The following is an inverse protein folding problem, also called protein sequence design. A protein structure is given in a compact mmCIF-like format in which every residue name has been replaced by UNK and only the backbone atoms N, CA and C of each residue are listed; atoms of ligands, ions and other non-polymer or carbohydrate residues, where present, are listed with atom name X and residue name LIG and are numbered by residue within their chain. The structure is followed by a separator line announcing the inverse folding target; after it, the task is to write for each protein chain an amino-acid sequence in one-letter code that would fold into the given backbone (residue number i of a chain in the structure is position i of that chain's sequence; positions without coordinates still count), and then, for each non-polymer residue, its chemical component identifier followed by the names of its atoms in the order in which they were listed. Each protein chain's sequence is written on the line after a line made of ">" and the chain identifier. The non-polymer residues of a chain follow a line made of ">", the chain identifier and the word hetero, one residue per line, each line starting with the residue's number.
data_IF_413886806445
#
_entry.id   IF_413886806445
#
_cell.length_a   1.000
_cell.length_b   1.000
_cell.length_c   1.000
_cell.angle_alpha   90.00
_cell.angle_beta   90.00
_cell.angle_gamma   90.00
#
_symmetry.space_group_name_H-M   'P 1'
#
loop_
_entity.id
_entity.type
_entity.pdbx_description
1 polymer ?
#
# COMPACT_ATOMS: atom_id res chain seq x y z
N UNK A 1 -7.70 -25.04 14.79
CA UNK A 1 -8.11 -23.80 14.11
C UNK A 1 -7.09 -23.75 12.70
N UNK A 2 -5.78 -24.00 12.77
CA UNK A 2 -5.18 -24.30 11.60
C UNK A 2 -5.47 -25.53 10.39
N UNK A 3 -5.39 -26.76 11.16
CA UNK A 3 -5.42 -27.87 10.22
C UNK A 3 -6.83 -27.59 9.39
N UNK A 4 -7.77 -27.34 10.44
CA UNK A 4 -9.65 -27.23 9.43
C UNK A 4 -9.06 -26.05 8.22
N UNK A 5 -8.30 -25.03 8.76
CA UNK A 5 -8.61 -24.10 7.47
C UNK A 5 -7.57 -24.36 6.44
N UNK A 6 -6.46 -25.03 7.09
CA UNK A 6 -5.19 -25.93 5.76
C UNK A 6 -5.97 -26.66 4.73
N UNK A 7 -7.23 -27.72 5.53
CA UNK A 7 -8.35 -28.56 4.79
C UNK A 7 -9.08 -27.91 3.90
N UNK A 8 -9.82 -27.10 3.84
CA UNK A 8 -10.77 -25.95 3.40
C UNK A 8 -10.15 -25.25 2.17
N UNK A 9 -8.69 -25.08 2.44
CA UNK A 9 -7.62 -24.84 1.40
C UNK A 9 -7.34 -25.81 0.40
N UNK A 10 -6.86 -26.56 0.98
CA UNK A 10 -6.75 -27.61 -0.19
C UNK A 10 -7.87 -28.51 -1.29
N UNK A 11 -9.17 -28.39 -0.12
CA UNK A 11 -10.26 -28.98 -1.50
C UNK A 11 -10.66 -27.55 -2.52
N UNK A 12 -10.28 -26.21 -2.11
CA UNK A 12 -10.86 -24.95 -3.20
C UNK A 12 -10.45 -25.20 -4.44
N UNK A 13 -11.28 -24.86 -5.70
CA UNK A 13 -11.04 -24.30 -6.70
C UNK A 13 -11.59 -23.86 -7.70
N UNK A 14 -11.09 -23.11 -8.49
CA UNK A 14 -11.88 -22.02 -9.10
C UNK A 14 -12.02 -20.44 -8.01
N UNK A 15 -10.89 -20.98 -7.54
CA UNK A 15 -11.10 -19.71 -6.16
C UNK A 15 -9.89 -18.77 -6.80
N UNK A 16 -9.95 -17.35 -5.87
CA UNK A 16 -8.98 -16.38 -5.37
C UNK A 16 -7.97 -17.18 -4.42
N UNK A 17 -6.26 -17.19 -4.49
CA UNK A 17 -5.56 -16.98 -3.74
C UNK A 17 -5.16 -15.60 -3.28
N UNK A 18 -4.91 -15.22 -2.15
CA UNK A 18 -4.11 -14.06 -1.81
C UNK A 18 -3.33 -14.42 -1.01
N UNK A 19 -1.99 -13.82 -0.91
CA UNK A 19 -0.81 -13.51 -0.61
C UNK A 19 -0.28 -12.77 0.24
N UNK A 20 -0.39 -12.83 1.50
CA UNK A 20 0.40 -11.54 2.58
C UNK A 20 -1.24 -11.20 3.03
N UNK A 21 -1.26 -10.91 4.22
CA UNK A 21 -2.13 -10.30 4.78
C UNK A 21 -1.82 -8.38 5.36
N UNK A 22 -2.16 -7.41 4.11
CA UNK A 22 -2.13 -6.45 4.87
C UNK A 22 -3.43 -5.56 4.22
N UNK A 23 -3.39 -4.23 4.23
CA UNK A 23 -4.69 -3.25 4.22
C UNK A 23 -5.48 -3.60 2.72
N UNK A 24 -4.69 -3.93 1.93
CA UNK A 24 -5.47 -4.12 0.43
C UNK A 24 -5.60 -5.43 0.36
N UNK A 25 -5.25 -6.64 1.03
CA UNK A 25 -5.76 -7.91 1.10
C UNK A 25 -6.93 -8.24 2.12
N UNK A 26 -6.85 -7.28 3.14
CA UNK A 26 -8.12 -7.11 3.93
C UNK A 26 -9.34 -6.56 3.06
N UNK A 27 -9.16 -5.97 2.03
CA UNK A 27 -10.08 -5.47 1.14
C UNK A 27 -10.70 -6.59 0.27
N UNK A 28 -10.06 -6.80 0.23
CA UNK A 28 -10.27 -8.52 -1.19
C UNK A 28 -10.92 -9.05 -0.52
N UNK A 29 -10.44 -9.88 0.90
CA UNK A 29 -11.14 -10.85 1.97
C UNK A 29 -12.22 -10.22 2.61
N UNK A 30 -12.34 -9.23 2.71
CA UNK A 30 -13.77 -8.91 3.53
C UNK A 30 -14.91 -8.66 1.67
N UNK A 31 -14.52 -8.38 0.44
CA UNK A 31 -15.04 -8.35 -0.24
C UNK A 31 -15.63 -9.62 -0.75
N UNK A 32 -14.05 -10.67 -0.41
CA UNK A 32 -14.59 -12.05 -0.92
C UNK A 32 -15.96 -12.76 0.27
N UNK A 33 -15.91 -12.69 1.57
CA UNK A 33 -16.72 -12.38 2.25
C UNK A 33 -18.23 -12.31 2.20
N UNK A 34 -18.21 -10.54 1.99
CA UNK A 34 -19.32 -10.31 1.46
C UNK A 34 -20.05 -10.88 0.42
N UNK A 35 -19.32 -10.91 -0.70
CA UNK A 35 -20.01 -11.43 -1.44
C UNK A 35 -20.03 -13.11 -1.76
N UNK A 36 -19.83 -13.84 -0.63
CA UNK A 36 -19.85 -15.12 -1.00
C UNK A 36 -18.68 -15.46 -1.95
N UNK A 37 -17.79 -14.85 -2.00
CA UNK A 37 -16.58 -15.58 -3.56
C UNK A 37 -15.67 -16.58 -2.69
N UNK A 38 -15.53 -17.39 -3.41
CA UNK A 38 -14.12 -18.45 -2.65
C UNK A 38 -12.69 -18.05 -2.81
N UNK A 39 -11.96 -17.82 -1.84
CA UNK A 39 -10.65 -17.91 -1.37
C UNK A 39 -10.32 -18.48 -0.38
N UNK A 40 -8.20 -18.44 -0.41
CA UNK A 40 -7.69 -18.64 0.23
C UNK A 40 -6.46 -18.01 0.33
N UNK A 41 -6.41 -17.84 1.68
CA UNK A 41 -5.17 -16.69 2.37
C UNK A 41 -4.14 -17.54 2.23
N UNK A 42 -2.85 -17.58 2.11
CA UNK A 42 -1.49 -17.60 2.57
C UNK A 42 -0.70 -16.57 3.17
N UNK A 43 -0.71 -16.65 4.83
CA UNK A 43 0.25 -15.52 5.28
C UNK A 43 1.30 -16.02 6.56
N UNK A 44 2.07 -15.78 6.73
CA UNK A 44 3.56 -16.53 7.52
C UNK A 44 3.08 -16.38 9.12
N UNK A 45 2.90 -15.28 9.08
CA UNK A 45 2.60 -14.43 10.64
C UNK A 45 1.43 -14.85 10.78
N UNK A 46 0.86 -16.23 12.04
CA UNK A 46 -0.41 -16.90 12.68
C UNK A 46 -1.25 -15.25 13.42
N UNK A 47 -0.31 -14.89 14.07
CA UNK A 47 -1.28 -13.22 15.09
C UNK A 47 -1.96 -12.64 14.14
N UNK A 48 -1.50 -12.05 12.45
CA UNK A 48 -2.32 -11.53 12.06
C UNK A 48 -3.64 -11.86 11.59
N UNK A 49 -3.73 -13.00 11.76
CA UNK A 49 -4.64 -13.93 11.11
C UNK A 49 -5.87 -14.58 11.94
N UNK A 50 -5.48 -14.77 13.18
CA UNK A 50 -6.04 -15.23 13.94
C UNK A 50 -7.55 -15.38 14.19
N UNK A 51 -8.24 -13.95 13.95
CA UNK A 51 -9.84 -13.67 13.44
C UNK A 51 -10.04 -14.75 12.85
N UNK A 52 -9.86 -14.82 11.67
CA UNK A 52 -10.41 -15.28 10.67
C UNK A 52 -9.97 -16.65 10.13
N UNK A 53 -8.91 -17.36 11.11
CA UNK A 53 -9.07 -18.72 11.46
C UNK A 53 -10.17 -19.43 12.56
N UNK A 54 -9.91 -18.48 13.55
CA UNK A 54 -11.12 -18.06 14.31
C UNK A 54 -12.65 -18.65 13.38
N UNK A 55 -13.08 -17.69 12.59
CA UNK A 55 -14.01 -17.71 11.63
C UNK A 55 -13.83 -18.93 10.88
N UNK A 56 -13.13 -20.00 11.01
CA UNK A 56 -12.89 -21.24 10.55
C UNK A 56 -13.32 -20.36 8.54
N UNK A 57 -12.07 -19.85 7.95
CA UNK A 57 -12.04 -19.62 6.66
C UNK A 57 -10.66 -20.50 6.25
N UNK A 58 -10.76 -20.07 4.93
CA UNK A 58 -9.38 -20.97 4.63
C UNK A 58 -8.07 -20.43 4.27
N UNK A 59 -7.26 -20.51 5.16
CA UNK A 59 -5.83 -20.12 5.09
C UNK A 59 -4.90 -21.07 5.28
N UNK A 60 -3.85 -20.82 4.57
CA UNK A 60 -2.31 -21.71 4.88
C UNK A 60 -1.76 -20.70 5.63
N UNK A 61 -1.14 -21.03 6.45
CA UNK A 61 -0.19 -20.55 7.64
C UNK A 61 1.55 -21.03 7.03
N UNK A 62 2.02 -20.31 6.30
CA UNK A 62 3.58 -20.58 6.37
C UNK A 62 3.76 -19.41 4.99
N UNK A 63 5.36 -19.58 4.23
CA UNK A 63 5.42 -18.74 3.60
C UNK A 63 5.00 -18.92 2.09
N UNK A 64 4.74 -18.55 1.31
CA UNK A 64 4.12 -18.92 0.05
C UNK A 64 5.17 -18.62 -1.06
N UNK A 65 6.61 -18.35 -0.47
CA UNK A 65 7.74 -18.97 -1.43
C UNK A 65 7.90 -20.10 -1.50
N UNK A 66 7.65 -20.87 -0.32
CA UNK A 66 7.56 -22.23 -0.62
C UNK A 66 6.32 -23.12 -1.48
N UNK A 67 7.23 -24.26 -2.06
CA UNK A 67 5.99 -24.70 -3.13
C UNK A 67 4.65 -25.34 -1.96
N UNK A 68 4.71 -25.72 -0.90
CA UNK A 68 4.13 -26.91 -0.05
C UNK A 68 2.99 -25.67 0.01
N UNK A 69 3.10 -24.20 0.67
CA UNK A 69 2.32 -23.54 0.57
C UNK A 69 1.13 -23.28 -0.32
N UNK A 70 1.96 -22.85 -1.57
CA UNK A 70 1.51 -23.02 -2.39
C UNK A 70 0.07 -23.82 -3.12
N UNK A 71 1.33 -25.64 -2.84
CA UNK A 71 0.26 -26.57 -3.13
C UNK A 71 -0.72 -26.95 -2.00
N UNK A 72 -0.76 -26.32 -0.97
CA UNK A 72 -1.75 -26.29 0.19
C UNK A 72 -2.79 -25.53 -0.07
N UNK A 73 -2.46 -24.62 -0.57
CA UNK A 73 -3.57 -23.40 -0.76
C UNK A 73 -4.49 -23.68 -2.31
N UNK A 74 -4.01 -24.86 -3.08
CA UNK A 74 -4.38 -25.62 -4.36
C UNK A 74 -4.25 -25.06 -5.61
N UNK A 75 -3.04 -24.11 -5.53
CA UNK A 75 -2.65 -23.05 -6.73
C UNK A 75 -2.66 -23.55 -7.98
N UNK A 76 -2.38 -24.88 -8.36
CA UNK A 76 -2.96 -25.64 -9.69
C UNK A 76 -4.53 -25.28 -10.07
N UNK A 77 -5.29 -25.26 -9.39
CA UNK A 77 -6.66 -25.10 -9.95
C UNK A 77 -7.37 -23.92 -9.52
N UNK A 78 -6.52 -22.43 -8.75
CA UNK A 78 -6.93 -21.23 -8.69
C UNK A 78 -7.14 -20.38 -10.01
N UNK A 79 -8.50 -20.20 -9.66
CA UNK A 79 -8.58 -18.81 -10.55
C UNK A 79 -7.33 -17.73 -10.90
N UNK A 80 -7.53 -17.06 -10.04
CA UNK A 80 -6.23 -16.11 -10.14
C UNK A 80 -6.02 -16.08 -8.62
N UNK A 81 -4.45 -15.19 -8.59
CA UNK A 81 -3.65 -14.90 -7.09
C UNK A 81 -3.38 -13.11 -6.78
N UNK A 82 -3.94 -12.69 -5.59
CA UNK A 82 -3.23 -11.64 -5.37
C UNK A 82 -1.73 -11.41 -4.97
N UNK A 83 -1.14 -11.36 -4.87
CA UNK A 83 0.55 -11.09 -4.51
C UNK A 83 0.40 -9.64 -3.74
N UNK A 84 0.16 -9.73 -2.82
CA UNK A 84 0.13 -8.17 -1.98
C UNK A 84 0.78 -8.12 -1.24
N UNK A 85 2.36 -8.66 -0.92
CA UNK A 85 3.61 -8.53 -0.14
C UNK A 85 4.53 -7.52 -1.01
N UNK A 86 5.20 -6.69 0.01
CA UNK A 86 6.21 -5.64 -0.39
C UNK A 86 7.43 -6.18 -0.20
N UNK A 87 8.19 -7.27 -0.97
CA UNK A 87 8.78 -7.92 -0.89
C UNK A 87 9.47 -8.17 -2.56
N UNK A 88 10.37 -7.80 -3.15
CA UNK A 88 10.14 -7.70 -5.06
C UNK A 88 10.32 -9.43 -4.77
N UNK A 89 11.42 -10.14 -3.80
CA UNK A 89 12.01 -11.39 -4.00
C UNK A 89 10.57 -12.35 -3.92
N UNK A 90 9.56 -12.26 -2.95
CA UNK A 90 8.65 -13.11 -2.65
C UNK A 90 7.45 -12.68 -3.87
N UNK A 91 7.45 -11.27 -4.43
CA UNK A 91 6.71 -11.14 -5.83
C UNK A 91 6.97 -12.19 -6.97
N UNK A 92 8.56 -12.08 -7.40
CA UNK A 92 9.11 -12.91 -8.63
C UNK A 92 9.32 -14.12 -8.09
N UNK A 93 9.08 -14.84 -6.95
CA UNK A 93 9.66 -16.31 -6.67
C UNK A 93 8.16 -16.70 -6.66
N UNK A 94 7.00 -15.95 -5.79
CA UNK A 94 5.48 -16.57 -5.95
C UNK A 94 4.90 -16.67 -7.28
N UNK A 95 5.31 -15.36 -7.87
CA UNK A 95 4.67 -15.28 -9.56
C UNK A 95 5.35 -16.80 -10.46
N UNK A 96 6.98 -17.00 -10.37
CA UNK A 96 6.82 -17.48 -11.11
C UNK A 96 6.83 -19.44 -11.05
N UNK A 97 6.88 -19.71 -9.91
CA UNK A 97 6.35 -20.99 -8.99
C UNK A 97 4.96 -20.87 -9.39
N UNK A 98 3.77 -20.30 -9.21
CA UNK A 98 2.19 -20.26 -9.57
C UNK A 98 1.92 -20.35 -11.23
N UNK A 99 2.77 -19.51 -11.84
CA UNK A 99 2.56 -20.03 -13.27
C UNK A 99 3.20 -21.13 -14.04
N UNK A 100 4.36 -22.10 -12.94
CA UNK A 100 4.77 -22.99 -13.52
C UNK A 100 3.70 -24.13 -12.91
N UNK A 101 3.20 -23.83 -12.10
CA UNK A 101 2.24 -25.27 -11.86
C UNK A 101 0.44 -24.56 -12.21
N UNK A 102 0.56 -23.73 -12.82
CA UNK A 102 -0.94 -23.05 -13.44
C UNK A 102 -0.30 -22.37 -14.51
N UNK A 103 -0.33 -22.70 -15.56
CA UNK A 103 -0.05 -21.69 -16.81
C UNK A 103 -1.08 -20.71 -17.49
N UNK A 104 -2.41 -20.45 -16.91
CA UNK A 104 -3.50 -20.30 -17.18
C UNK A 104 -4.10 -19.35 -15.72
N UNK A 105 -3.05 -19.21 -14.86
CA UNK A 105 -3.79 -18.12 -13.39
C UNK A 105 -3.72 -16.90 -14.19
N UNK A 106 -4.58 -16.35 -14.00
CA UNK A 106 -4.52 -14.33 -14.04
C UNK A 106 -3.95 -14.61 -12.37
N UNK A 107 -2.59 -13.78 -12.50
CA UNK A 107 -1.65 -13.02 -11.43
C UNK A 107 -1.61 -11.88 -11.36
N UNK A 108 -2.00 -11.42 -10.52
CA UNK A 108 -2.02 -9.92 -10.17
C UNK A 108 -1.14 -9.43 -8.71
N UNK A 109 0.40 -9.00 -9.19
CA UNK A 109 1.03 -8.72 -8.59
C UNK A 109 1.64 -7.09 -8.22
N UNK A 110 1.44 -6.91 -6.90
CA UNK A 110 1.56 -5.65 -6.33
C UNK A 110 3.51 -5.41 -6.66
N UNK A 111 3.74 -4.64 -7.28
CA UNK A 111 5.25 -4.47 -6.98
C UNK A 111 5.98 -2.93 -7.44
N UNK A 112 6.57 -2.03 -6.51
CA UNK A 112 6.75 -1.00 -6.65
C UNK A 112 7.81 0.07 -7.72
N UNK A 113 8.93 -1.15 -7.84
CA UNK A 113 9.50 -0.72 -8.69
C UNK A 113 9.26 -1.00 -10.13
N UNK A 114 9.91 0.15 -11.31
CA UNK A 114 9.11 0.02 -12.12
C UNK A 114 9.89 -0.76 -13.37
N UNK A 115 10.80 -1.31 -13.22
CA UNK A 115 11.71 -2.23 -13.87
C UNK A 115 11.50 -4.03 -13.01
N UNK A 116 10.89 -4.02 -11.97
CA UNK A 116 10.03 -5.34 -11.49
C UNK A 116 8.99 -5.55 -12.34
N UNK A 117 8.18 -4.25 -12.20
CA UNK A 117 6.82 -4.37 -12.46
C UNK A 117 6.96 -5.18 -14.14
N UNK A 118 7.86 -4.50 -14.90
CA UNK A 118 8.48 -4.83 -16.44
C UNK A 118 8.60 -6.34 -16.65
N UNK A 119 9.66 -6.96 -15.74
CA UNK A 119 9.82 -8.48 -15.20
C UNK A 119 8.81 -8.81 -15.35
N UNK A 120 7.88 -8.79 -14.04
CA UNK A 120 6.95 -9.45 -14.41
C UNK A 120 5.47 -9.70 -15.27
N UNK A 121 5.69 -8.77 -15.95
CA UNK A 121 5.15 -8.79 -17.12
C UNK A 121 5.14 -8.98 -18.17
N UNK A 122 6.77 -9.49 -18.62
CA UNK A 122 7.08 -10.43 -19.86
C UNK A 122 6.83 -11.39 -19.80
N UNK A 123 6.90 -12.31 -20.84
CA UNK A 123 6.73 -14.06 -21.03
C UNK A 123 8.45 -14.25 -19.84
N UNK A 124 7.92 -15.38 -19.77
CA UNK A 124 6.82 -16.39 -19.59
C UNK A 124 5.59 -15.90 -18.18
N UNK A 125 6.10 -15.14 -17.12
CA UNK A 125 5.56 -14.82 -15.86
C UNK A 125 4.24 -14.00 -16.43
N UNK A 126 3.79 -12.94 -17.32
CA UNK A 126 2.39 -12.82 -17.70
C UNK A 126 1.46 -12.20 -16.96
N UNK A 127 2.19 -11.55 -15.94
CA UNK A 127 1.52 -11.02 -14.29
C UNK A 127 0.68 -10.01 -14.87
N UNK A 128 0.07 -9.59 -14.66
CA UNK A 128 -0.44 -7.93 -13.95
C UNK A 128 0.11 -7.28 -12.63
N UNK A 129 1.59 -6.53 -13.22
CA UNK A 129 1.69 -6.14 -12.13
C UNK A 129 1.26 -4.57 -11.66
N UNK A 130 1.04 -4.32 -11.00
CA UNK A 130 0.85 -2.17 -10.59
C UNK A 130 1.17 -2.35 -8.97
N UNK A 131 1.09 -0.67 -9.25
CA UNK A 131 1.43 -0.45 -8.12
C UNK A 131 0.69 0.74 -7.11
N UNK A 132 0.00 0.45 -5.75
CA UNK A 132 -0.87 1.45 -4.97
C UNK A 132 -0.38 2.75 -4.91
N UNK A 133 1.16 2.93 -5.05
CA UNK A 133 1.57 4.11 -4.70
C UNK A 133 1.53 4.61 -6.03
N UNK A 134 1.37 4.12 -6.91
CA UNK A 134 1.21 4.77 -8.52
C UNK A 134 -0.27 5.61 -8.46
N UNK A 135 -0.97 4.81 -8.15
CA UNK A 135 -2.47 5.33 -7.72
C UNK A 135 -2.50 6.39 -6.97
N UNK A 136 -1.95 6.30 -5.73
CA UNK A 136 -1.97 7.44 -4.78
C UNK A 136 -1.62 8.52 -5.74
N UNK A 137 -0.50 8.52 -6.42
CA UNK A 137 0.11 9.72 -6.91
C UNK A 137 -0.84 10.79 -7.62
N UNK A 138 -2.06 10.19 -8.19
CA UNK A 138 -2.90 10.61 -8.99
C UNK A 138 -3.27 12.26 -8.54
N UNK A 139 -4.02 11.80 -7.17
CA UNK A 139 -4.37 13.08 -6.60
C UNK A 139 -3.55 14.29 -6.33
N UNK A 140 -2.10 13.48 -5.91
CA UNK A 140 -1.22 14.50 -5.70
C UNK A 140 -0.64 15.10 -6.70
N UNK A 141 -0.92 14.71 -8.11
CA UNK A 141 0.09 15.42 -9.02
C UNK A 141 -1.40 16.54 -9.29
N UNK A 142 -2.64 16.28 -9.51
CA UNK A 142 -3.61 17.44 -8.73
C UNK A 142 -3.32 18.39 -7.80
N UNK A 143 -2.95 18.24 -6.65
CA UNK A 143 -2.99 18.83 -5.54
C UNK A 143 -1.79 20.14 -5.23
N UNK A 144 -0.71 19.27 -6.00
CA UNK A 144 0.88 19.97 -5.90
C UNK A 144 0.83 21.06 -7.53
N UNK A 145 0.10 20.55 -8.73
CA UNK A 145 0.12 21.48 -9.58
C UNK A 145 0.43 22.97 -9.21
N UNK A 146 0.87 23.53 -10.18
CA UNK A 146 1.13 25.59 -10.08
C UNK A 146 1.13 25.49 -8.75
N UNK A 147 1.68 24.81 -8.01
CA UNK A 147 2.15 25.39 -6.55
C UNK A 147 3.47 25.84 -6.64
N UNK A 148 3.48 26.84 -5.80
CA UNK A 148 4.83 27.25 -5.27
C UNK A 148 5.36 27.65 -3.43
N UNK A 149 6.72 27.48 -3.61
CA UNK A 149 7.07 27.71 -1.89
C UNK A 149 7.25 26.38 -1.68
N UNK A 150 7.44 26.04 -0.40
CA UNK A 150 7.97 24.41 0.52
C UNK A 150 6.92 24.02 0.52
N UNK A 151 7.47 22.38 0.60
CA UNK A 151 6.67 21.73 0.81
C UNK A 151 7.31 20.87 2.16
N UNK A 152 6.76 20.38 2.79
CA UNK A 152 7.30 19.25 3.94
C UNK A 152 6.72 18.27 3.84
N UNK A 153 7.60 17.13 3.64
CA UNK A 153 6.78 15.27 3.66
C UNK A 153 7.42 14.59 4.64
N UNK A 154 6.84 13.95 5.22
CA UNK A 154 7.22 13.31 6.46
C UNK A 154 6.43 11.83 6.43
N UNK A 155 7.24 10.62 6.39
CA UNK A 155 7.50 9.44 6.19
C UNK A 155 8.72 8.87 5.69
N UNK A 156 8.70 7.32 5.84
CA UNK A 156 9.73 6.41 5.32
C UNK A 156 9.57 5.70 4.56
N UNK A 157 8.48 5.79 3.84
CA UNK A 157 7.77 4.48 2.56
C UNK A 157 8.32 4.78 1.07
N UNK A 158 7.77 4.21 -0.28
CA UNK A 158 8.10 4.30 -1.48
C UNK A 158 7.15 5.39 -1.67
N UNK A 159 5.99 5.72 -0.87
CA UNK A 159 4.84 6.96 -1.01
C UNK A 159 5.29 8.40 -1.06
N UNK A 160 6.16 8.07 -0.08
CA UNK A 160 6.68 9.59 0.57
C UNK A 160 7.51 9.69 -0.33
N UNK A 161 8.47 9.35 -0.59
CA UNK A 161 9.96 9.37 -1.46
C UNK A 161 9.58 9.78 -2.77
N UNK A 162 8.23 9.24 -3.05
CA UNK A 162 7.64 9.42 -4.73
C UNK A 162 7.23 11.00 -4.80
N UNK A 163 6.23 11.11 -3.32
CA UNK A 163 5.57 12.28 -3.35
C UNK A 163 6.84 13.77 -2.94
N UNK A 164 8.26 13.61 -2.07
CA UNK A 164 9.01 14.12 -2.12
C UNK A 164 9.76 14.62 -3.62
N UNK A 165 10.02 13.60 -4.05
CA UNK A 165 10.87 13.39 -5.21
C UNK A 165 9.80 14.10 -6.33
N UNK A 166 8.53 14.21 -6.14
CA UNK A 166 7.91 14.61 -7.15
C UNK A 166 7.65 16.25 -6.81
N UNK A 167 7.40 16.71 -6.37
CA UNK A 167 7.80 18.13 -5.93
C UNK A 167 8.45 18.35 -6.06
N UNK A 168 9.93 18.01 -5.98
CA UNK A 168 11.01 18.59 -5.75
C UNK A 168 11.94 19.01 -7.51
N UNK A 169 11.15 18.16 -8.13
CA UNK A 169 10.91 18.50 -9.80
C UNK A 169 10.29 19.51 -10.12
N UNK A 170 9.64 19.97 -9.76
CA UNK A 170 8.56 21.25 -10.05
C UNK A 170 9.53 22.93 -9.86
N UNK A 171 8.96 23.83 -10.66
CA UNK A 171 10.14 25.05 -10.34
C UNK A 171 9.26 25.42 -9.36
N UNK A 172 10.29 26.15 -8.78
CA UNK A 172 10.15 27.10 -7.56
C UNK A 172 9.49 26.45 -6.06
N UNK A 173 9.64 25.06 -5.98
CA UNK A 173 9.91 24.34 -4.63
C UNK A 173 10.78 24.18 -4.53
N UNK A 174 10.50 24.10 -2.84
CA UNK A 174 11.71 23.53 -2.31
C UNK A 174 10.92 22.19 -1.13
N UNK A 175 11.59 21.28 -0.88
CA UNK A 175 11.11 20.39 -0.18
C UNK A 175 11.96 19.58 0.92
N UNK A 176 11.45 19.58 2.22
CA UNK A 176 11.97 19.09 3.19
C UNK A 176 10.92 17.54 3.75
N UNK A 177 12.30 16.73 3.33
CA UNK A 177 11.59 15.34 3.69
C UNK A 177 12.42 15.39 5.16
N UNK A 178 11.40 14.13 5.95
CA UNK A 178 11.51 14.01 7.09
C UNK A 178 11.41 12.10 7.42
N UNK A 179 12.80 11.70 7.30
CA UNK A 179 12.83 10.54 7.27
C UNK A 179 13.63 9.45 8.36
N UNK A 180 13.44 8.92 9.55
CA UNK A 180 14.39 8.86 10.48
C UNK A 180 14.63 6.99 10.40
N UNK A 181 14.16 6.36 9.45
CA UNK A 181 14.73 5.27 9.45
C UNK A 181 15.71 4.86 8.16
N UNK A 182 15.24 5.19 7.48
CA UNK A 182 15.06 5.38 5.48
C UNK A 182 15.32 3.65 5.01
N UNK A 183 13.84 2.94 4.60
CA UNK A 183 14.05 1.24 4.69
C UNK A 183 14.59 1.12 3.53
N UNK A 184 16.24 1.42 3.32
CA UNK A 184 16.49 1.21 2.07
C UNK A 184 16.57 1.77 0.71
N UNK A 185 15.67 2.33 0.53
CA UNK A 185 14.93 2.87 -0.89
C UNK A 185 16.05 3.83 -1.42
N UNK A 186 16.33 3.61 -2.04
CA UNK A 186 17.38 4.39 -3.14
C UNK A 186 16.91 5.34 -3.43
N UNK A 187 17.46 7.12 -3.68
CA UNK A 187 16.74 8.25 -3.68
C UNK A 187 17.89 8.56 -4.48
N UNK A 188 17.09 9.75 -5.38
CA UNK A 188 17.71 10.58 -6.32
C UNK A 188 17.55 11.77 -5.64
N UNK A 189 18.25 12.18 -4.81
CA UNK A 189 18.91 13.35 -4.48
C UNK A 189 18.51 15.00 -5.79
N UNK A 190 18.38 15.87 -5.33
CA UNK A 190 18.60 16.82 -6.17
C UNK A 190 18.73 18.20 -5.57
N UNK A 191 19.17 19.60 -5.60
CA UNK A 191 19.00 20.68 -5.45
C UNK A 191 17.70 21.33 -4.09
N UNK A 192 16.81 20.63 -4.87
CA UNK A 192 15.08 21.54 -4.24
C UNK A 192 14.77 20.27 -3.01
N UNK A 193 15.84 19.33 -2.68
CA UNK A 193 15.41 18.18 -1.84
C UNK A 193 16.35 18.15 -0.50
N UNK A 194 16.13 18.78 0.43
CA UNK A 194 16.63 18.05 1.60
C UNK A 194 15.89 17.24 3.07
N UNK A 195 16.83 16.59 3.21
CA UNK A 195 16.36 14.97 3.87
C UNK A 195 17.12 15.24 5.40
N UNK A 196 16.21 14.97 6.11
CA UNK A 196 16.62 15.06 7.44
C UNK A 196 16.33 13.59 8.33
N UNK A 197 17.15 12.95 8.66
CA UNK A 197 16.93 12.21 9.85
C UNK A 197 16.40 12.11 10.73
N UNK A 198 14.79 12.25 10.44
CA UNK A 198 14.47 13.06 12.00
C UNK A 198 13.28 12.37 12.28
N UNK A 199 12.65 11.70 13.48
CA UNK A 199 10.88 11.48 13.61
C UNK A 199 10.32 12.97 14.19
N UNK A 200 9.81 13.43 12.52
CA UNK A 200 9.39 14.89 13.18
C UNK A 200 7.85 14.77 13.04
N UNK A 201 7.19 14.56 14.80
CA UNK A 201 6.10 14.49 15.39
C UNK A 201 5.73 15.51 16.06
N UNK A 202 6.39 16.79 16.32
CA UNK A 202 6.14 18.58 16.52
C UNK A 202 6.41 19.18 15.53
N UNK A 203 5.47 20.42 16.02
CA UNK A 203 6.07 21.76 15.23
C UNK A 203 6.64 22.16 15.67
N UNK A 204 8.17 21.84 16.47
CA UNK A 204 9.16 22.34 17.15
C UNK A 204 10.46 21.41 16.18
N UNK A 205 10.09 20.67 15.62
CA UNK A 205 10.65 19.83 15.24
C UNK A 205 11.39 19.92 13.69
N UNK A 206 9.76 20.44 13.08
CA UNK A 206 9.78 21.07 11.62
C UNK A 206 10.67 22.42 11.83
N UNK A 207 10.46 23.22 12.72
CA UNK A 207 10.45 24.55 12.89
C UNK A 207 12.12 24.93 13.34
N UNK A 208 13.32 23.68 13.72
CA UNK A 208 13.99 23.75 13.86
C UNK A 208 14.91 23.34 12.50
N UNK A 209 14.61 23.30 11.45
CA UNK A 209 15.07 23.19 9.91
C UNK A 209 14.60 24.13 8.83
N UNK A 210 13.11 24.11 9.58
CA UNK A 210 12.26 25.05 8.35
C UNK A 210 11.01 26.21 8.92
N UNK A 211 11.49 27.16 7.92
CA UNK A 211 10.49 28.14 8.01
C UNK A 211 8.99 28.43 7.57
N UNK A 212 8.20 27.90 8.65
CA UNK A 212 6.92 27.52 8.16
C UNK A 212 6.14 28.97 7.37
N UNK A 213 6.24 29.57 7.55
CA UNK A 213 6.14 30.98 6.71
C UNK A 213 5.46 30.69 5.48
N UNK A 214 7.08 30.23 4.64
CA UNK A 214 7.33 29.26 3.40
C UNK A 214 7.02 28.45 2.69
N UNK A 215 6.35 27.39 3.82
CA UNK A 215 5.88 26.66 3.44
C UNK A 215 4.14 26.58 2.98
N UNK A 216 4.32 25.77 1.88
CA UNK A 216 2.30 25.80 1.86
C UNK A 216 1.29 24.80 1.43
N UNK A 217 2.31 23.37 1.80
CA UNK A 217 2.17 22.03 2.05
C UNK A 217 2.73 21.32 2.62
N UNK A 218 2.12 20.01 3.39
CA UNK A 218 2.42 19.43 4.10
C UNK A 218 1.74 18.33 3.80
N UNK A 219 2.84 16.58 3.56
CA UNK A 219 2.54 15.72 3.11
C UNK A 219 3.01 14.77 4.47
N UNK A 220 2.02 13.89 5.52
CA UNK A 220 2.27 13.50 6.32
C UNK A 220 1.90 11.66 6.08
N UNK A 221 2.78 11.14 5.85
CA UNK A 221 2.75 9.74 5.54
C UNK A 221 3.33 8.53 6.28
N UNK A 222 2.94 8.45 7.68
CA UNK A 222 3.01 7.57 8.30
C UNK A 222 1.93 6.51 8.25
N UNK A 223 3.46 5.38 8.60
CA UNK A 223 2.34 3.69 8.06
C UNK A 223 2.12 3.06 8.65
N UNK A 224 2.43 3.67 10.17
CA UNK A 224 2.39 2.15 11.30
C UNK A 224 0.78 2.94 12.61
N UNK A 225 -0.09 2.36 12.65
CA UNK A 225 -0.89 2.55 13.38
C UNK A 225 -0.44 3.04 14.77
N UNK A 226 0.62 3.31 15.47
CA UNK A 226 0.87 3.83 16.81
C UNK A 226 1.52 5.17 16.33
N UNK A 227 1.22 5.87 15.12
CA UNK A 227 1.91 7.14 14.31
C UNK A 227 0.48 7.76 14.61
N UNK A 228 -0.38 7.43 14.58
CA UNK A 228 -1.73 7.91 13.95
C UNK A 228 -2.14 8.94 14.78
N UNK A 229 -1.90 9.28 16.45
CA UNK A 229 -2.03 9.97 17.26
C UNK A 229 -1.04 11.21 17.45
N UNK A 230 0.37 11.34 16.60
CA UNK A 230 0.96 12.25 15.54
C UNK A 230 0.76 12.85 14.83
N UNK A 231 -0.11 11.93 13.94
CA UNK A 231 -0.62 12.43 12.81
C UNK A 231 -1.76 13.48 13.22
N UNK A 232 -2.44 12.90 13.91
CA UNK A 232 -4.01 14.23 14.59
C UNK A 232 -3.00 14.88 15.15
N UNK A 233 -1.95 15.19 15.95
CA UNK A 233 -1.93 16.19 16.72
C UNK A 233 -1.08 17.02 16.08
N UNK A 234 -0.12 16.61 14.76
CA UNK A 234 0.62 17.72 14.10
C UNK A 234 -0.18 18.68 13.34
N UNK A 235 -0.93 17.43 12.77
CA UNK A 235 -2.17 18.09 11.89
C UNK A 235 -3.13 19.26 12.34
N UNK A 236 -3.50 19.39 13.44
CA UNK A 236 -4.15 19.63 14.14
C UNK A 236 -3.47 21.37 14.84
N UNK A 237 -2.15 20.90 15.03
CA UNK A 237 -1.29 22.25 15.57
C UNK A 237 -0.70 23.12 14.26
N UNK A 238 -0.74 22.28 12.88
CA UNK A 238 -0.83 23.11 12.23
C UNK A 238 -1.67 23.84 11.75
N UNK A 239 -2.91 23.60 11.48
CA UNK A 239 -4.34 24.17 11.59
C UNK A 239 -4.30 25.32 12.24
N UNK A 240 -3.98 25.14 13.66
CA UNK A 240 -4.69 26.33 14.66
C UNK A 240 -3.03 27.04 14.40
N UNK A 241 -1.91 27.20 14.24
CA UNK A 241 -1.19 28.18 13.94
C UNK A 241 -0.46 28.73 12.70
N UNK A 242 -0.47 27.81 11.73
CA UNK A 242 -0.20 27.87 10.38
C UNK A 242 -1.34 27.34 9.22
N UNK A 243 -2.87 28.34 9.24
CA UNK A 243 -3.99 28.07 8.73
C UNK A 243 -3.86 28.16 7.06
N UNK A 244 -2.89 28.81 6.69
CA UNK A 244 -2.35 28.86 5.29
C UNK A 244 -1.45 27.51 4.89
N UNK A 245 -0.74 26.90 5.35
CA UNK A 245 -1.09 25.29 4.81
C UNK A 245 -1.67 24.35 4.49
N UNK A 246 -1.53 24.18 3.25
CA UNK A 246 -2.63 23.06 3.38
C UNK A 246 -2.07 21.64 3.60
N UNK A 247 -2.62 20.86 4.80
CA UNK A 247 -2.21 19.59 5.10
C UNK A 247 -3.05 18.70 4.35
N UNK A 248 -1.92 17.54 4.07
CA UNK A 248 -2.15 15.97 3.50
C UNK A 248 -1.86 15.10 4.65
N UNK A 249 -3.07 14.22 4.69
CA UNK A 249 -2.84 12.92 5.69
C UNK A 249 -2.70 11.74 5.02
N UNK A 250 -2.15 10.87 4.90
CA UNK A 250 -1.93 9.31 4.81
C UNK A 250 -2.85 8.63 5.58
N UNK A 251 -4.05 8.19 5.60
CA UNK A 251 -5.19 7.11 6.53
C UNK A 251 -5.04 5.77 5.22
N UNK A 252 -5.04 4.82 6.71
CA UNK A 252 -5.36 3.48 6.24
C UNK A 252 -6.50 3.20 6.50
N UNK A 253 -7.22 3.64 8.08
CA UNK A 253 -8.66 3.55 8.13
C UNK A 253 -9.57 4.76 7.56
N UNK A 254 -11.11 4.61 6.94
CA UNK A 254 -11.12 5.66 6.94
C UNK A 254 -12.37 6.17 8.07
N UNK A 255 -12.27 5.58 9.01
CA UNK A 255 -12.94 5.68 10.25
C UNK A 255 -11.93 7.19 10.84
N UNK A 256 -11.07 7.36 10.65
CA UNK A 256 -10.16 8.45 11.15
C UNK A 256 -10.03 9.44 10.11
N UNK A 257 -10.82 9.41 8.60
CA UNK A 257 -10.92 10.53 7.71
C UNK A 257 -11.93 11.52 8.53
N UNK A 258 -12.90 10.81 8.90
CA UNK A 258 -13.48 12.11 9.71
C UNK A 258 -12.89 13.36 10.56
N UNK A 259 -11.97 12.44 11.46
CA UNK A 259 -11.17 13.13 12.46
C UNK A 259 -10.38 14.54 12.03
N UNK A 260 -9.60 13.51 10.98
CA UNK A 260 -8.67 14.48 9.79
C UNK A 260 -9.00 15.35 9.23
N UNK A 261 -10.36 15.31 9.01
CA UNK A 261 -11.44 16.50 7.84
C UNK A 261 -11.54 17.68 8.94
N UNK A 262 -11.53 17.52 10.14
CA UNK A 262 -11.89 18.76 11.57
C UNK A 262 -11.09 19.62 11.54
N UNK A 263 -10.15 19.23 11.01
CA UNK A 263 -8.67 20.03 10.90
C UNK A 263 -8.63 20.91 9.45
N UNK A 264 -8.92 20.27 8.96
CA UNK A 264 -9.42 21.19 7.05
C UNK A 264 -8.36 20.22 6.75
N UNK A 265 -8.05 19.51 6.48
CA UNK A 265 -6.29 18.14 6.39
C UNK A 265 -7.09 17.41 5.10
N UNK A 266 -7.03 17.55 3.72
CA UNK A 266 -6.98 16.24 3.13
C UNK A 266 -6.64 15.23 2.96
N UNK A 267 -7.41 13.73 2.76
CA UNK A 267 -6.55 12.44 3.13
C UNK A 267 -6.46 11.71 1.90
N UNK A 268 -5.47 10.54 2.09
CA UNK A 268 -5.11 9.96 0.39
C UNK A 268 -4.20 8.75 1.07
N UNK A 269 -4.40 8.17 -0.21
CA UNK A 269 -3.66 6.46 -0.33
C UNK A 269 -4.54 5.28 0.90
N UNK A 270 -5.54 5.43 0.51
CA UNK A 270 -6.28 4.20 1.34
C UNK A 270 -6.76 3.53 0.87
N UNK A 271 -7.01 2.12 1.83
CA UNK A 271 -6.73 0.74 1.19
C UNK A 271 -7.96 0.30 0.02
N UNK A 272 -9.09 1.31 0.01
CA UNK A 272 -10.52 1.19 -0.18
C UNK A 272 -9.89 1.77 -1.94
N UNK A 273 -9.27 3.15 -1.93
CA UNK A 273 -9.48 3.20 -3.50
C UNK A 273 -7.85 2.46 -3.96
N UNK A 274 -7.48 1.81 -3.14
CA UNK A 274 -6.30 1.46 -3.84
C UNK A 274 -7.73 -0.08 -4.31
N UNK A 275 -8.16 -0.47 -3.69
CA UNK A 275 -9.00 -2.20 -3.94
C UNK A 275 -9.78 -1.37 -5.47
N UNK A 276 -10.47 -0.26 -5.18
CA UNK A 276 -11.00 0.01 -5.92
C UNK A 276 -10.08 0.05 -7.75
N UNK A 277 -8.91 0.95 -7.67
CA UNK A 277 -8.43 0.47 -9.06
C UNK A 277 -8.10 -0.17 -9.27
N UNK A 278 -7.26 -1.19 -8.15
CA UNK A 278 -7.28 -2.88 -8.74
C UNK A 278 -8.71 -3.61 -9.92
N UNK A 279 -10.16 -3.26 -9.03
CA UNK A 279 -11.07 -4.24 -9.48
C UNK A 279 -11.22 -3.38 -11.05
N UNK A 280 -10.66 -2.12 -10.95
CA UNK A 280 -10.92 -1.62 -12.13
C UNK A 280 -10.35 -2.27 -13.61
N UNK A 281 -9.24 -2.87 -13.20
CA UNK A 281 -8.09 -3.55 -14.18
C UNK A 281 -8.28 -4.99 -13.76
N UNK A 282 -8.87 -5.58 -13.60
CA UNK A 282 -8.66 -7.13 -12.95
C UNK A 282 -9.87 -7.74 -14.41
N UNK A 283 -9.44 -9.20 -14.24
CA UNK A 283 -10.73 -9.69 -15.45
C UNK A 283 -12.26 -9.11 -15.43
N UNK A 284 -13.05 -9.09 -16.34
CA UNK A 284 -14.44 -8.94 -15.49
C UNK A 284 -14.97 -10.29 -14.97
N UNK A 285 -14.32 -11.62 -15.30
CA UNK A 285 -14.76 -13.10 -14.11
C UNK A 285 -13.87 -12.34 -12.73
N UNK A 286 -13.15 -12.13 -12.63
CA UNK A 286 -12.38 -11.97 -11.27
C UNK A 286 -13.65 -12.21 -9.92
N UNK A 287 -12.91 -12.44 -8.77
CA UNK A 287 -13.60 -12.52 -7.65
C UNK A 287 -14.17 -11.32 -6.84
N UNK A 288 -13.50 -10.38 -7.39
CA UNK A 288 -13.58 -8.79 -6.90
C UNK A 288 -13.99 -8.07 -8.30
N UNK A 289 -14.31 -8.46 -9.27
CA UNK A 289 -14.51 -7.59 -10.25
C UNK A 289 -16.23 -6.72 -10.14
N UNK A 290 -16.38 -5.59 -10.63
CA UNK A 290 -17.23 -4.84 -10.21
C UNK A 290 -18.76 -5.21 -10.79
N UNK A 291 -19.09 -5.80 -10.11
CA UNK A 291 -20.99 -6.23 -10.67
C UNK A 291 -21.61 -4.86 -11.34
N UNK A 292 -21.76 -4.73 -12.84
CA UNK A 292 -22.55 -4.29 -13.42
C UNK A 292 -24.18 -4.02 -12.73
#
# INVERSE_FOLDING_TARGET
>A
PVITSRILASHKRNHAIIIGYHHLSERIIEHCIMYKKQFCLIEDNEELVEDLLNAKHPIVIGDATETTSLELANAKYAKEVFINMDDVRVAIICTEKIRKMNPHCQIYVRAFADHVQEYLREPPLNAFSFSTSKWAMEHIHEWTKNKIGGAIVIGRDNLTHRIAYHISQQPDREVYLFDDINDGIAFVVNEHLHIYQEFACYLSDLCAHVKLEKITQVFICWKEESEFDEAIYLTSKLRLRHPHIEVFVRIFDEELKDIIKKFNAKTFSTSKKAFKELQKVVSKDSVIAQKE
#
